data_IF_933182574911
#
_entry.id   IF_933182574911
#
_cell.length_a   1.000
_cell.length_b   1.000
_cell.length_c   1.000
_cell.angle_alpha   90.00
_cell.angle_beta   90.00
_cell.angle_gamma   90.00
#
_symmetry.space_group_name_H-M   'P 1'
#
loop_
_entity.id
_entity.type
_entity.pdbx_description
1 polymer ?
#
# COMPACT_ATOMS: atom_id res chain seq x y z
N UNK A 1 -12.29 -15.16 23.38
CA UNK A 1 -12.88 -15.47 22.41
C UNK A 1 -13.33 -14.20 21.63
N UNK A 2 -13.73 -13.40 22.24
CA UNK A 2 -13.83 -12.09 21.70
C UNK A 2 -13.33 -11.36 20.57
N UNK A 3 -11.87 -11.15 21.10
CA UNK A 3 -10.68 -11.00 19.99
C UNK A 3 -10.79 -11.56 18.81
N UNK A 4 -11.36 -12.73 18.28
CA UNK A 4 -11.14 -13.37 17.40
C UNK A 4 -12.56 -13.24 15.65
N UNK A 5 -13.46 -12.43 16.62
CA UNK A 5 -14.56 -12.02 16.00
C UNK A 5 -14.15 -10.30 15.40
N UNK A 6 -13.20 -9.62 16.36
CA UNK A 6 -12.88 -8.45 15.57
C UNK A 6 -11.72 -8.63 14.15
N UNK A 7 -11.02 -9.16 14.17
CA UNK A 7 -10.28 -9.78 13.49
C UNK A 7 -10.58 -10.06 12.20
N UNK A 8 -11.95 -10.50 12.14
CA UNK A 8 -12.34 -11.00 10.50
C UNK A 8 -13.63 -9.73 10.39
N UNK A 9 -13.38 -9.16 10.96
CA UNK A 9 -14.25 -7.63 10.92
C UNK A 9 -14.53 -7.00 9.60
N UNK A 10 -15.48 -6.61 8.55
CA UNK A 10 -15.15 -5.22 7.72
C UNK A 10 -14.39 -4.07 8.03
N UNK A 11 -14.59 -4.02 9.43
CA UNK A 11 -13.73 -2.76 10.33
C UNK A 11 -12.14 -3.05 10.11
N UNK A 12 -11.67 -4.27 10.27
CA UNK A 12 -10.38 -4.63 10.23
C UNK A 12 -9.65 -5.09 9.29
N UNK A 13 -10.55 -5.56 8.14
CA UNK A 13 -10.11 -5.27 6.58
C UNK A 13 -9.74 -4.42 6.37
N UNK A 14 -10.77 -3.31 6.39
CA UNK A 14 -10.57 -1.57 5.83
C UNK A 14 -9.26 -0.88 6.77
N UNK A 15 -9.10 -1.36 7.91
CA UNK A 15 -7.81 -1.17 8.64
C UNK A 15 -6.56 -1.86 8.32
N UNK A 16 -6.39 -2.77 7.76
CA UNK A 16 -5.55 -3.24 6.81
C UNK A 16 -5.18 -2.93 6.19
N UNK A 17 -5.81 -2.62 4.79
CA UNK A 17 -6.06 -2.00 3.53
C UNK A 17 -5.13 -0.64 4.24
N UNK A 18 -5.80 0.12 4.56
CA UNK A 18 -5.26 1.67 4.88
C UNK A 18 -4.03 1.61 5.07
N UNK A 19 -3.56 0.29 6.35
CA UNK A 19 -2.07 0.45 6.65
C UNK A 19 -1.33 -0.22 5.30
N UNK A 20 -1.76 -1.03 4.83
CA UNK A 20 -0.91 -1.89 3.50
C UNK A 20 -0.84 -0.43 2.34
N UNK A 21 -1.67 0.26 2.19
CA UNK A 21 -1.82 1.76 1.34
C UNK A 21 -0.98 2.59 2.11
N UNK A 22 -0.80 3.02 2.80
CA UNK A 22 0.00 3.83 3.79
C UNK A 22 1.51 3.32 3.28
N UNK A 23 2.04 2.03 3.73
CA UNK A 23 3.68 1.37 3.91
C UNK A 23 3.43 1.83 1.94
N UNK A 24 2.62 1.21 1.54
CA UNK A 24 3.31 1.04 -0.18
C UNK A 24 3.34 2.35 -0.76
N UNK A 25 3.15 3.62 -0.05
CA UNK A 25 2.97 5.02 -0.60
C UNK A 25 4.56 5.33 0.44
N UNK A 26 4.95 5.19 1.18
CA UNK A 26 6.20 5.29 1.81
C UNK A 26 7.34 4.34 1.07
N UNK A 27 7.13 3.25 0.79
CA UNK A 27 7.74 2.55 -0.39
C UNK A 27 8.14 3.37 -1.40
N UNK A 28 7.04 3.88 -2.47
CA UNK A 28 7.53 4.41 -3.07
C UNK A 28 8.83 5.79 -2.49
N UNK A 29 8.08 6.50 -1.80
CA UNK A 29 9.11 8.14 -1.20
C UNK A 29 10.49 6.94 -1.17
N UNK A 30 10.33 6.37 -0.57
CA UNK A 30 12.07 5.61 -0.16
C UNK A 30 12.46 4.93 -1.54
N UNK A 31 11.84 4.82 -2.89
CA UNK A 31 12.57 4.50 -3.92
C UNK A 31 12.98 6.43 -4.77
N UNK A 32 12.05 6.77 -4.48
CA UNK A 32 12.38 8.41 -5.54
C UNK A 32 13.56 8.94 -4.34
N UNK A 33 13.68 8.84 -3.10
CA UNK A 33 14.66 9.33 -2.27
C UNK A 33 15.98 8.58 -2.36
N UNK A 34 16.47 7.22 -2.80
CA UNK A 34 17.49 6.24 -2.79
C UNK A 34 17.94 6.29 -4.60
N UNK A 35 16.80 6.70 -5.64
CA UNK A 35 17.21 7.19 -6.47
C UNK A 35 17.77 8.77 -7.15
N UNK A 36 17.13 9.83 -6.11
CA UNK A 36 17.82 11.20 -5.97
C UNK A 36 19.18 11.36 -5.54
N UNK A 37 19.10 10.56 -3.89
CA UNK A 37 20.47 10.60 -3.69
C UNK A 37 21.40 9.75 -4.26
N UNK A 38 21.55 9.30 -5.74
CA UNK A 38 22.60 8.48 -6.14
C UNK A 38 22.80 6.89 -5.47
N UNK A 39 21.90 6.55 -5.08
CA UNK A 39 22.37 5.48 -4.30
C UNK A 39 21.77 3.88 -4.80
N UNK A 40 20.67 4.38 -6.16
CA UNK A 40 20.00 3.43 -6.99
C UNK A 40 19.83 4.31 -8.58
N UNK A 41 20.18 3.58 -9.61
CA UNK A 41 19.83 4.02 -10.75
C UNK A 41 18.53 3.73 -11.44
N UNK A 42 17.55 4.56 -11.78
CA UNK A 42 16.42 4.64 -12.31
C UNK A 42 16.59 3.37 -12.84
N UNK A 43 16.67 3.59 -13.92
CA UNK A 43 16.64 2.29 -15.09
C UNK A 43 16.73 0.62 -14.59
N UNK A 44 17.29 0.86 -13.11
CA UNK A 44 17.52 -0.63 -12.85
C UNK A 44 16.27 -1.15 -11.58
N UNK A 45 15.40 0.25 -11.20
CA UNK A 45 14.73 -0.36 -10.64
C UNK A 45 13.06 0.74 -11.28
N UNK A 46 12.86 0.59 -12.37
CA UNK A 46 11.99 1.20 -12.82
C UNK A 46 10.69 0.41 -12.70
N UNK A 47 11.12 -1.24 -12.87
CA UNK A 47 9.60 -2.56 -12.89
C UNK A 47 9.24 -1.92 -11.18
N UNK A 48 9.39 -1.74 -10.27
CA UNK A 48 9.82 -1.38 -8.63
C UNK A 48 9.37 -0.29 -8.60
N UNK A 49 9.15 0.57 -9.06
CA UNK A 49 8.37 1.89 -9.03
C UNK A 49 7.05 1.62 -10.14
N UNK A 50 6.88 0.86 -10.92
CA UNK A 50 5.55 0.89 -11.69
C UNK A 50 5.25 -0.51 -10.95
N UNK A 51 5.08 -1.21 -10.17
CA UNK A 51 4.76 -2.29 -9.29
C UNK A 51 4.25 -1.94 -8.11
N UNK A 52 5.23 -0.94 -7.73
CA UNK A 52 4.78 0.20 -6.37
C UNK A 52 3.27 0.98 -6.70
N UNK A 53 3.69 1.78 -7.63
CA UNK A 53 2.59 2.49 -8.10
C UNK A 53 0.93 1.92 -8.71
N UNK A 54 1.37 0.20 -8.87
CA UNK A 54 -0.07 -0.26 -9.36
C UNK A 54 -0.51 -1.16 -7.93
N UNK A 55 0.24 -1.16 -6.90
CA UNK A 55 0.07 -1.69 -5.79
C UNK A 55 -0.72 -0.88 -5.27
N UNK A 56 -0.41 0.60 -5.09
CA UNK A 56 -1.11 1.74 -4.51
C UNK A 56 -2.29 1.96 -4.95
N UNK A 57 -2.75 1.34 -6.36
CA UNK A 57 -4.11 1.93 -7.45
C UNK A 57 -5.04 0.89 -6.86
N UNK A 58 -3.86 -0.50 -6.56
CA UNK A 58 -5.40 -1.59 -5.95
C UNK A 58 -5.57 -1.58 -4.63
N UNK A 59 -4.64 -0.79 -4.11
CA UNK A 59 -5.30 -0.59 -2.55
C UNK A 59 -5.98 0.34 -2.44
N UNK A 60 -6.03 1.46 -2.91
CA UNK A 60 -6.43 2.59 -3.16
C UNK A 60 -8.08 2.13 -3.12
N UNK A 61 -8.04 1.35 -4.51
CA UNK A 61 -9.66 1.21 -5.08
C UNK A 61 -10.03 0.00 -4.43
N UNK A 62 -9.69 -1.25 -3.73
CA UNK A 62 -10.09 -1.76 -3.02
C UNK A 62 -10.62 -1.09 -1.31
N UNK A 63 -9.61 -0.06 -0.98
CA UNK A 63 -10.39 0.35 0.21
C UNK A 63 -11.58 1.56 0.34
N UNK A 64 -11.88 2.08 -1.12
CA UNK A 64 -12.52 2.68 -1.74
C UNK A 64 -13.62 1.72 -1.87
N UNK A 65 -13.82 0.45 -1.99
CA UNK A 65 -14.77 0.00 -2.76
C UNK A 65 -15.55 -0.96 -0.78
N UNK A 66 -14.30 -1.57 0.07
CA UNK A 66 -14.47 -1.36 1.39
C UNK A 66 -15.74 -0.46 1.59
N UNK A 67 -15.08 0.62 1.88
CA UNK A 67 -16.02 1.67 2.70
C UNK A 67 -17.38 1.86 2.38
N UNK A 68 -17.88 2.18 0.52
CA UNK A 68 -18.60 1.85 0.28
C UNK A 68 -19.82 0.94 0.93
N UNK A 69 -19.41 -0.63 1.03
CA UNK A 69 -19.83 -1.42 1.11
C UNK A 69 -20.37 -1.72 3.05
N UNK A 70 -19.48 -0.76 3.70
CA UNK A 70 -19.70 -0.83 5.41
C UNK A 70 -21.19 -0.30 6.00
#
# INVERSE_FOLDING_TARGET
MSDLRSKNSHAHFISKISVALEEADESLYWLELAVESGLLKRDNVDELFKETNELIAILASSLKTARKNQ
#
